data_IF_920146958982
#
_entry.id   IF_920146958982
#
_cell.length_a   1.000
_cell.length_b   1.000
_cell.length_c   1.000
_cell.angle_alpha   90.00
_cell.angle_beta   90.00
_cell.angle_gamma   90.00
#
_symmetry.space_group_name_H-M   'P 1'
#
loop_
_entity.id
_entity.type
_entity.pdbx_description
1 polymer ?
#
# COMPACT_ATOMS: atom_id res chain seq x y z
N UNK A 1 -5.02 -17.16 41.29
CA UNK A 1 -6.67 -17.45 39.53
C UNK A 1 -6.53 -18.56 39.62
N UNK A 2 -7.66 -18.65 39.37
CA UNK A 2 -8.39 -19.99 39.81
C UNK A 2 -8.96 -20.09 38.41
N UNK A 3 -9.16 -21.98 37.73
CA UNK A 3 -8.67 -22.60 36.43
C UNK A 3 -10.01 -21.66 35.79
N UNK A 4 -10.86 -21.27 36.71
CA UNK A 4 -12.17 -20.84 35.87
C UNK A 4 -11.88 -19.73 35.35
N UNK A 5 -10.88 -18.47 35.94
CA UNK A 5 -10.39 -17.49 35.17
C UNK A 5 -9.79 -17.78 33.73
N UNK A 6 -9.17 -19.06 34.29
CA UNK A 6 -8.10 -19.24 33.00
C UNK A 6 -9.28 -20.03 31.48
N UNK A 7 -10.11 -20.61 31.67
CA UNK A 7 -11.00 -20.67 30.81
C UNK A 7 -11.44 -19.56 30.04
N UNK A 8 -12.00 -18.73 30.90
CA UNK A 8 -12.81 -17.42 30.52
C UNK A 8 -11.90 -16.54 29.61
N UNK A 9 -10.85 -16.60 30.03
CA UNK A 9 -9.99 -15.56 29.45
C UNK A 9 -9.47 -16.27 27.89
N UNK A 10 -9.14 -17.61 27.89
CA UNK A 10 -9.32 -18.44 26.42
C UNK A 10 -10.47 -17.85 25.40
N UNK A 11 -11.54 -18.29 26.38
CA UNK A 11 -12.85 -18.44 25.41
C UNK A 11 -13.05 -16.39 25.08
N UNK A 12 -12.78 -15.32 25.21
CA UNK A 12 -12.69 -14.04 25.02
C UNK A 12 -11.82 -14.19 23.92
N UNK A 13 -10.59 -14.35 24.33
CA UNK A 13 -9.58 -14.24 23.29
C UNK A 13 -10.45 -14.79 21.77
N UNK A 14 -10.77 -16.15 22.02
CA UNK A 14 -11.37 -16.71 21.07
C UNK A 14 -12.04 -15.60 19.70
N UNK A 15 -13.31 -15.47 20.81
CA UNK A 15 -14.24 -14.13 20.45
C UNK A 15 -13.99 -13.05 19.64
N UNK A 16 -12.57 -12.49 20.63
CA UNK A 16 -11.51 -11.63 19.99
C UNK A 16 -11.52 -11.47 18.48
N UNK A 17 -9.89 -12.69 18.33
CA UNK A 17 -9.60 -13.33 17.37
C UNK A 17 -10.86 -13.36 16.18
N UNK A 18 -11.76 -14.04 16.65
CA UNK A 18 -13.32 -13.96 15.66
C UNK A 18 -13.78 -13.18 14.80
N UNK A 19 -13.48 -12.31 15.47
CA UNK A 19 -13.89 -10.37 15.30
C UNK A 19 -12.98 -10.12 14.05
N UNK A 20 -12.20 -10.41 14.45
CA UNK A 20 -10.25 -9.83 14.01
C UNK A 20 -10.58 -10.78 12.43
N UNK A 21 -10.79 -12.01 12.43
CA UNK A 21 -10.67 -12.89 11.04
C UNK A 21 -12.16 -12.31 10.49
N UNK A 22 -13.09 -12.43 11.10
CA UNK A 22 -14.25 -11.86 10.06
C UNK A 22 -14.08 -10.43 9.50
N UNK A 23 -13.91 -9.26 10.55
CA UNK A 23 -13.40 -7.97 9.86
C UNK A 23 -11.94 -7.91 9.07
N UNK A 24 -11.31 -8.54 9.19
CA UNK A 24 -9.52 -7.95 8.78
C UNK A 24 -9.67 -8.47 7.48
N UNK A 25 -9.85 -9.45 6.71
CA UNK A 25 -10.33 -9.97 4.94
C UNK A 25 -11.32 -8.87 4.55
N UNK A 26 -12.67 -8.41 5.30
CA UNK A 26 -13.07 -7.63 4.64
C UNK A 26 -13.06 -5.88 4.22
N UNK A 27 -11.86 -5.46 5.10
CA UNK A 27 -11.26 -4.36 5.18
C UNK A 27 -10.19 -4.14 4.13
N UNK A 28 -9.59 -5.64 3.73
CA UNK A 28 -8.51 -5.37 2.98
C UNK A 28 -9.10 -5.70 1.68
N UNK A 29 -9.96 -6.07 1.19
CA UNK A 29 -10.88 -6.44 -0.25
C UNK A 29 -11.34 -5.21 -0.56
N UNK A 30 -11.84 -4.28 0.82
CA UNK A 30 -12.50 -2.59 0.80
C UNK A 30 -11.11 -1.71 0.09
N UNK A 31 -10.40 -1.93 0.71
CA UNK A 31 -8.66 -1.24 0.13
C UNK A 31 -8.50 -1.17 -0.68
N UNK A 32 -8.34 -2.83 -1.57
CA UNK A 32 -8.07 -3.31 -2.63
C UNK A 32 -8.91 -3.10 -3.48
N UNK A 33 -10.72 -2.75 -3.65
CA UNK A 33 -11.58 -2.01 -4.41
C UNK A 33 -11.36 -0.55 -4.47
N UNK A 34 -10.64 0.14 -3.52
CA UNK A 34 -10.16 1.69 -3.22
C UNK A 34 -9.36 1.76 -4.57
N UNK A 35 -8.40 1.02 -4.09
CA UNK A 35 -6.49 1.22 -4.86
C UNK A 35 -6.34 0.13 -6.81
N UNK A 36 -7.68 -0.40 -6.73
CA UNK A 36 -8.21 -1.02 -8.02
C UNK A 36 -9.69 -1.02 -8.53
N UNK A 37 -10.06 -0.05 -7.70
CA UNK A 37 -11.53 0.98 -8.27
C UNK A 37 -11.48 1.06 -10.02
N UNK A 38 -12.75 0.47 -10.47
CA UNK A 38 -12.38 0.73 -12.59
C UNK A 38 -12.24 2.02 -12.31
N UNK A 39 -12.78 3.05 -11.77
CA UNK A 39 -12.42 4.47 -11.86
C UNK A 39 -10.83 5.04 -11.79
N UNK A 40 -10.59 4.23 -10.48
CA UNK A 40 -9.18 4.63 -10.72
C UNK A 40 -8.35 3.98 -11.55
N UNK A 41 -9.17 2.60 -11.96
CA UNK A 41 -8.29 2.45 -13.32
C UNK A 41 -8.19 3.11 -14.94
N UNK A 42 -9.10 3.74 -15.29
CA UNK A 42 -10.05 4.70 -15.71
C UNK A 42 -8.85 5.77 -15.50
N UNK A 43 -8.78 6.59 -14.19
CA UNK A 43 -8.10 7.90 -14.61
C UNK A 43 -6.70 7.65 -14.23
N UNK A 44 -6.12 6.20 -14.19
CA UNK A 44 -4.63 5.64 -14.60
C UNK A 44 -4.50 5.85 -16.14
N UNK A 45 -5.37 5.09 -17.05
CA UNK A 45 -4.98 5.15 -17.87
C UNK A 45 -5.25 6.41 -19.27
N UNK A 46 -5.86 7.33 -18.32
CA UNK A 46 -6.47 8.85 -19.22
C UNK A 46 -5.06 9.42 -18.94
N UNK A 47 -4.35 9.37 -17.42
CA UNK A 47 -3.97 10.11 -17.04
C UNK A 47 -1.99 9.70 -17.91
N UNK A 48 -1.88 8.46 -18.27
CA UNK A 48 -1.09 7.67 -19.08
C UNK A 48 -0.94 8.03 -20.85
N UNK A 49 -2.39 8.12 -21.03
CA UNK A 49 -2.75 8.48 -22.19
C UNK A 49 -1.88 9.98 -22.86
N UNK A 50 -2.69 11.04 -21.85
CA UNK A 50 -2.29 12.22 -22.20
C UNK A 50 -0.79 12.38 -22.00
N UNK A 51 -0.67 11.52 -20.57
CA UNK A 51 1.17 11.62 -21.07
C UNK A 51 2.09 11.19 -22.38
N UNK A 52 1.81 10.35 -22.60
CA UNK A 52 2.38 9.74 -23.90
C UNK A 52 2.12 10.62 -25.28
N UNK A 53 0.33 11.09 -25.21
CA UNK A 53 0.22 12.09 -26.52
C UNK A 53 1.08 13.00 -26.15
N UNK A 54 1.36 13.96 -25.39
CA UNK A 54 1.79 15.47 -25.04
C UNK A 54 3.39 15.10 -25.59
N UNK A 55 4.26 14.18 -24.62
CA UNK A 55 5.56 13.69 -25.67
C UNK A 55 5.59 13.52 -26.86
N UNK A 56 4.30 13.34 -27.37
CA UNK A 56 4.42 12.95 -29.17
C UNK A 56 4.17 14.32 -29.91
N UNK A 57 3.27 15.35 -29.55
CA UNK A 57 3.24 16.32 -29.52
C UNK A 57 4.34 17.35 -29.44
N UNK A 58 4.99 17.03 -28.03
CA UNK A 58 6.22 18.00 -27.91
C UNK A 58 7.67 17.65 -28.86
N UNK A 59 7.25 16.34 -29.57
CA UNK A 59 8.51 16.13 -30.65
C UNK A 59 9.33 14.97 -30.62
N UNK A 60 9.10 14.28 -29.04
CA UNK A 60 9.27 13.13 -28.96
C UNK A 60 9.20 11.70 -29.94
N UNK A 61 10.22 11.16 -30.26
CA UNK A 61 9.77 10.16 -31.41
C UNK A 61 9.14 8.82 -30.29
N UNK A 62 8.15 8.11 -31.38
CA UNK A 62 7.09 7.59 -30.00
C UNK A 62 7.67 6.22 -30.16
N UNK A 63 8.71 5.67 -30.35
CA UNK A 63 9.41 4.73 -29.60
C UNK A 63 10.18 5.24 -28.12
N UNK A 64 10.64 6.38 -27.69
CA UNK A 64 11.22 7.27 -26.69
C UNK A 64 9.74 7.64 -25.88
N UNK A 65 8.51 8.36 -26.55
CA UNK A 65 7.69 8.69 -25.90
C UNK A 65 7.29 7.08 -24.99
N UNK A 66 6.89 6.19 -25.82
CA UNK A 66 6.29 5.09 -25.17
C UNK A 66 7.62 4.89 -23.97
N UNK A 67 8.74 4.35 -24.18
CA UNK A 67 9.88 4.11 -23.09
C UNK A 67 9.72 5.27 -21.60
N UNK A 68 9.56 6.77 -21.76
CA UNK A 68 9.18 7.01 -20.60
C UNK A 68 7.71 6.82 -19.95
N UNK A 69 6.91 7.13 -21.15
CA UNK A 69 5.44 6.22 -20.41
C UNK A 69 5.47 5.18 -19.69
N UNK A 70 6.38 3.79 -20.04
CA UNK A 70 6.41 2.63 -19.69
C UNK A 70 7.01 3.04 -17.69
N UNK A 71 8.17 3.91 -18.24
CA UNK A 71 8.95 4.29 -16.75
C UNK A 71 8.16 5.06 -15.81
N UNK A 72 6.85 5.95 -16.29
CA UNK A 72 5.76 6.33 -15.75
C UNK A 72 4.88 5.45 -14.88
N UNK A 73 4.11 4.79 -15.82
CA UNK A 73 3.34 3.43 -15.01
C UNK A 73 4.14 2.52 -13.92
N UNK A 74 5.80 2.26 -14.03
CA UNK A 74 6.46 1.78 -13.19
C UNK A 74 6.42 2.28 -11.84
N UNK A 75 6.98 3.50 -11.85
CA UNK A 75 6.72 4.45 -11.08
C UNK A 75 5.57 4.63 -10.33
N UNK A 76 4.62 5.04 -10.72
CA UNK A 76 3.49 5.10 -10.39
C UNK A 76 3.09 3.49 -9.35
N UNK A 77 2.80 2.57 -10.07
CA UNK A 77 2.80 1.24 -9.59
C UNK A 77 3.42 0.77 -8.42
N UNK A 78 4.87 1.32 -8.26
CA UNK A 78 5.50 0.94 -7.04
C UNK A 78 4.89 1.69 -5.63
N UNK A 79 4.70 3.20 -6.30
CA UNK A 79 3.81 3.62 -5.17
C UNK A 79 2.67 3.59 -4.70
N UNK A 80 1.81 2.86 -5.67
CA UNK A 80 0.61 2.53 -5.36
C UNK A 80 0.63 0.96 -4.53
N UNK A 81 1.44 0.23 -5.19
CA UNK A 81 1.39 -1.15 -4.71
C UNK A 81 2.20 -1.76 -3.49
N UNK A 82 2.85 -0.51 -2.92
CA UNK A 82 3.05 -1.01 -1.57
C UNK A 82 4.72 -0.97 -1.78
N UNK A 83 5.73 -1.11 -2.42
CA UNK A 83 7.13 -1.37 -2.28
C UNK A 83 7.73 0.09 -2.39
N UNK A 84 6.90 1.12 -2.42
CA UNK A 84 7.24 2.72 -2.52
C UNK A 84 6.97 3.63 -1.31
N UNK A 85 5.94 3.13 -0.64
CA UNK A 85 5.16 4.00 0.91
C UNK A 85 5.39 3.63 1.83
N UNK A 86 5.77 4.83 2.98
CA UNK A 86 6.07 5.02 4.34
C UNK A 86 7.35 3.70 5.30
N UNK A 87 8.02 3.71 4.94
CA UNK A 87 9.37 3.57 5.85
C UNK A 87 9.72 4.80 6.34
N UNK A 88 8.87 5.42 7.47
CA UNK A 88 9.68 6.51 8.83
C UNK A 88 10.43 5.52 9.29
N UNK A 89 11.78 5.66 8.40
CA UNK A 89 13.06 5.29 10.10
C UNK A 89 13.13 6.54 11.07
N UNK A 90 12.11 6.24 11.89
CA UNK A 90 12.19 7.16 13.43
C UNK A 90 13.79 6.33 14.36
N UNK A 91 15.10 6.96 13.20
CA UNK A 91 16.37 7.22 14.08
C UNK A 91 16.00 7.80 15.34
N UNK A 92 15.74 6.57 16.47
CA UNK A 92 15.91 6.71 17.61
C UNK A 92 17.56 6.34 17.87
N UNK A 93 18.57 7.75 18.19
CA UNK A 93 19.39 7.94 18.35
C UNK A 93 19.30 7.57 20.36
N UNK A 94 19.04 6.94 21.09
CA UNK A 94 19.77 6.57 22.33
C UNK A 94 20.97 6.84 22.32
N UNK A 95 21.80 8.20 22.14
CA UNK A 95 22.36 8.71 23.05
C UNK A 95 22.65 8.38 24.41
N UNK A 96 23.99 7.57 24.85
CA UNK A 96 24.71 7.17 26.46
C UNK A 96 23.32 7.02 27.35
N UNK A 97 24.11 5.50 27.69
CA UNK A 97 24.57 5.39 29.28
C UNK A 97 25.86 4.52 29.07
N UNK A 98 26.92 5.81 29.34
CA UNK A 98 28.70 5.46 30.35
C UNK A 98 28.12 3.85 31.46
N UNK A 99 29.03 2.81 31.54
CA UNK A 99 29.31 2.56 32.67
C UNK A 99 30.91 1.71 32.47
N UNK A 100 31.93 1.92 33.30
CA UNK A 100 33.17 1.59 33.34
C UNK A 100 33.49 0.19 33.31
#
# INVERSE_FOLDING_TARGET
MSNNDLIKGIDDLKEVLGVVTDKVPGLLRGLRNVLYSKDAAENMAEAVATFYTKLVEAGIPKEQAMEMTRGYMINLRDIFGGKGGFNVNINRDEDEEDDD
#
